data_IF_485754722530
#
_entry.id   IF_485754722530
#
_cell.length_a   1.000
_cell.length_b   1.000
_cell.length_c   1.000
_cell.angle_alpha   90.00
_cell.angle_beta   90.00
_cell.angle_gamma   90.00
#
_symmetry.space_group_name_H-M   'P 1'
#
loop_
_entity.id
_entity.type
_entity.pdbx_description
1 polymer ?
#
# COMPACT_ATOMS: atom_id res chain seq x y z
N UNK A 1 -12.93 -6.09 0.21
CA UNK A 1 -11.22 -5.89 0.58
C UNK A 1 -10.69 -7.04 -0.37
N UNK A 2 -9.99 -6.68 -1.00
CA UNK A 2 -8.70 -6.99 -1.64
C UNK A 2 -7.65 -7.84 -0.89
N UNK A 3 -6.69 -8.40 -1.66
CA UNK A 3 -5.52 -8.51 -1.20
C UNK A 3 -4.66 -7.35 -1.05
N UNK A 4 -4.33 -6.44 -1.99
CA UNK A 4 -3.43 -5.21 -2.01
C UNK A 4 -4.04 -4.61 -1.25
N UNK A 5 -5.48 -4.08 -0.88
CA UNK A 5 -6.16 -3.31 0.02
C UNK A 5 -5.51 -3.67 1.76
N UNK A 6 -5.86 -4.83 1.57
CA UNK A 6 -5.36 -5.63 3.06
C UNK A 6 -4.21 -5.42 3.05
N UNK A 7 -3.10 -6.07 2.31
CA UNK A 7 -2.06 -5.65 2.76
C UNK A 7 -1.42 -4.25 3.14
N UNK A 8 -2.06 -3.15 2.37
CA UNK A 8 -1.62 -1.79 2.84
C UNK A 8 -2.22 -1.42 3.83
N UNK A 9 -3.18 -1.82 4.51
CA UNK A 9 -3.64 -1.63 6.00
C UNK A 9 -3.01 -2.38 6.66
N UNK A 10 -2.76 -3.31 6.65
CA UNK A 10 -1.92 -4.51 7.56
C UNK A 10 -0.52 -4.17 8.02
N UNK A 11 0.30 -3.28 6.84
CA UNK A 11 1.66 -2.67 6.57
C UNK A 11 1.57 -1.27 7.02
N UNK A 12 0.37 -0.89 6.44
CA UNK A 12 0.28 0.62 7.19
C UNK A 12 -0.07 1.04 8.89
N UNK A 13 -0.36 -0.15 9.30
CA UNK A 13 -0.49 -0.19 10.51
C UNK A 13 0.75 -0.61 11.45
N UNK A 14 1.38 -1.38 10.84
CA UNK A 14 2.78 -2.03 11.37
C UNK A 14 3.53 -0.73 11.19
N UNK A 15 3.91 -0.04 10.21
CA UNK A 15 5.05 0.84 9.19
C UNK A 15 3.64 1.68 9.20
N UNK A 16 3.76 2.89 10.34
CA UNK A 16 2.24 3.72 10.41
C UNK A 16 3.24 4.97 9.39
N UNK A 17 2.75 5.14 8.28
CA UNK A 17 3.22 5.97 7.26
C UNK A 17 2.22 7.31 7.87
N UNK A 18 2.70 8.48 8.04
CA UNK A 18 1.99 9.47 8.43
C UNK A 18 1.39 10.18 7.12
N UNK A 19 0.53 9.56 6.21
CA UNK A 19 0.68 10.01 5.18
C UNK A 19 -0.73 11.20 5.05
N UNK A 20 -0.78 12.37 4.61
CA UNK A 20 -1.87 13.14 4.20
C UNK A 20 -2.71 12.31 3.89
N UNK A 21 -3.64 12.17 4.80
CA UNK A 21 -5.18 11.87 4.97
C UNK A 21 -6.13 12.12 4.01
N UNK A 22 -5.84 13.77 2.96
CA UNK A 22 -6.44 14.28 1.83
C UNK A 22 -5.99 13.24 0.99
N UNK A 23 -6.49 13.27 -0.09
CA UNK A 23 -6.05 13.15 -1.76
C UNK A 23 -5.40 14.97 -2.03
N UNK A 24 -4.20 13.77 -2.58
CA UNK A 24 -3.60 14.97 -3.58
C UNK A 24 -4.50 16.28 -4.31
N UNK A 25 -5.73 15.33 -5.03
CA UNK A 25 -6.36 16.25 -5.42
C UNK A 25 -7.05 17.17 -4.77
N UNK A 26 -7.41 17.15 -3.66
CA UNK A 26 -7.63 18.40 -2.72
C UNK A 26 -6.95 19.21 -2.58
N UNK A 27 -7.55 20.57 -2.24
CA UNK A 27 -6.54 21.69 -1.94
C UNK A 27 -5.17 21.12 -0.65
N UNK A 28 -6.49 20.88 0.32
CA UNK A 28 -5.84 20.26 1.37
C UNK A 28 -4.68 19.18 1.23
N UNK A 29 -4.47 18.13 0.26
CA UNK A 29 -3.70 17.11 0.07
C UNK A 29 -2.99 17.79 -0.55
N UNK A 30 -3.19 18.66 -1.16
CA UNK A 30 -2.32 19.29 -2.40
C UNK A 30 -0.93 19.78 -1.47
N UNK A 31 -1.51 20.67 -0.58
CA UNK A 31 -0.81 21.58 0.14
C UNK A 31 -0.60 21.06 1.44
N UNK A 32 -0.46 19.81 1.87
CA UNK A 32 0.04 18.85 2.90
C UNK A 32 1.26 18.24 2.36
N UNK A 33 1.43 18.00 0.94
CA UNK A 33 2.61 17.27 0.17
C UNK A 33 3.48 17.98 0.13
N UNK A 34 2.81 19.26 -0.57
CA UNK A 34 4.22 20.61 -1.34
C UNK A 34 4.92 20.97 0.37
N UNK A 35 4.12 21.45 1.47
CA UNK A 35 4.29 21.87 2.51
C UNK A 35 4.95 20.75 3.28
N UNK A 36 5.25 19.88 3.29
CA UNK A 36 6.15 18.38 3.60
C UNK A 36 7.19 18.58 2.73
N UNK A 37 7.11 18.32 1.45
CA UNK A 37 8.38 18.52 0.60
C UNK A 37 9.44 19.97 0.72
N UNK A 38 8.81 20.78 0.92
CA UNK A 38 9.47 22.03 1.36
C UNK A 38 10.11 21.81 2.68
N UNK A 39 10.01 21.16 3.40
CA UNK A 39 10.24 20.99 5.09
C UNK A 39 11.80 20.15 4.60
N UNK A 40 11.26 18.93 3.92
CA UNK A 40 12.05 18.14 3.55
C UNK A 40 13.36 18.20 2.84
N UNK A 41 12.96 19.69 2.11
CA UNK A 41 14.14 19.82 1.03
C UNK A 41 14.66 21.31 2.04
N UNK A 42 14.61 21.32 3.26
CA UNK A 42 15.20 22.96 3.91
C UNK A 42 16.17 22.61 4.20
N UNK A 43 17.17 23.87 4.26
CA UNK A 43 18.39 24.18 5.09
C UNK A 43 18.42 24.92 6.08
N UNK A 44 19.92 24.38 6.72
CA UNK A 44 19.17 25.59 7.93
C UNK A 44 19.79 27.06 7.02
N UNK A 45 18.91 27.94 7.98
CA UNK A 45 19.38 29.32 6.98
C UNK A 45 18.39 29.71 6.36
N UNK A 46 17.49 28.71 5.45
CA UNK A 46 17.01 28.94 4.09
C UNK A 46 15.72 30.36 4.47
N UNK A 47 15.33 30.62 3.32
CA UNK A 47 14.48 31.35 3.31
C UNK A 47 12.80 30.59 2.84
N UNK A 48 11.88 30.81 3.38
CA UNK A 48 10.57 30.28 2.60
C UNK A 48 10.65 30.18 1.17
N UNK A 49 10.94 31.58 0.28
CA UNK A 49 10.96 31.00 -1.30
C UNK A 49 11.66 29.96 -1.88
N UNK A 50 13.37 30.05 -0.79
CA UNK A 50 14.19 29.31 -1.59
C UNK A 50 13.90 27.04 -0.98
N UNK A 51 13.17 27.66 -0.09
CA UNK A 51 12.68 25.99 0.07
C UNK A 51 11.71 25.48 -0.85
N UNK A 52 10.85 26.56 -1.16
CA UNK A 52 9.55 25.90 -2.52
C UNK A 52 10.23 25.96 -3.32
N UNK A 53 11.42 26.45 -3.76
CA UNK A 53 12.18 26.82 -5.25
C UNK A 53 12.96 25.62 -5.57
N UNK A 54 13.49 25.01 -4.09
CA UNK A 54 14.28 23.23 -4.49
C UNK A 54 13.16 22.46 -4.42
N UNK A 55 12.16 22.39 -3.71
CA UNK A 55 10.71 21.64 -3.92
C UNK A 55 10.71 21.52 -5.02
N UNK A 56 9.61 23.08 -5.86
CA UNK A 56 9.40 22.75 -6.99
C UNK A 56 10.19 22.07 -8.33
N UNK A 57 11.60 22.73 -7.81
CA UNK A 57 12.45 21.78 -8.99
C UNK A 57 12.98 20.58 -8.76
N UNK A 58 12.65 20.07 -7.43
CA UNK A 58 12.64 18.28 -7.04
C UNK A 58 11.43 17.62 -7.36
N UNK A 59 9.97 18.16 -7.64
CA UNK A 59 9.38 17.89 -8.54
C UNK A 59 8.94 17.80 -9.89
N UNK A 60 9.95 18.53 -10.37
CA UNK A 60 9.97 18.69 -11.66
C UNK A 60 8.73 19.44 -12.41
N UNK A 61 8.52 21.12 -11.73
CA UNK A 61 7.70 21.90 -11.91
C UNK A 61 8.53 23.24 -11.24
N UNK A 62 7.54 23.80 -12.55
CA UNK A 62 8.76 24.96 -12.18
C UNK A 62 8.08 26.14 -10.96
N UNK A 63 9.29 26.76 -10.39
CA UNK A 63 8.76 27.79 -9.13
C UNK A 63 6.75 28.89 -8.89
N UNK A 64 7.36 29.27 -10.18
CA UNK A 64 5.72 29.46 -10.33
C UNK A 64 4.27 28.78 -10.78
N UNK A 65 4.92 27.76 -10.98
CA UNK A 65 3.61 27.03 -10.78
C UNK A 65 3.27 26.57 -9.55
N UNK A 66 4.45 25.92 -8.45
CA UNK A 66 4.22 25.74 -7.02
C UNK A 66 3.04 27.19 -6.35
N UNK A 67 3.95 28.41 -6.88
CA UNK A 67 3.12 29.53 -6.19
C UNK A 67 2.09 29.49 -6.60
N UNK A 68 1.07 29.53 -7.98
CA UNK A 68 -0.25 29.25 -8.51
C UNK A 68 -0.69 28.10 -7.60
N UNK A 69 -0.15 27.37 -7.01
CA UNK A 69 -1.18 26.21 -6.51
C UNK A 69 -1.19 26.41 -4.50
N UNK A 70 0.04 27.00 -4.25
CA UNK A 70 0.10 27.59 -2.94
C UNK A 70 -1.14 28.65 -2.96
N UNK A 71 -1.09 29.85 -4.16
CA UNK A 71 -2.18 30.61 -3.98
C UNK A 71 -3.24 30.17 -4.51
N UNK A 72 -3.96 29.13 -4.54
CA UNK A 72 -4.88 28.52 -5.06
C UNK A 72 -5.35 29.10 -6.28
N UNK A 73 -4.43 29.76 -7.54
CA UNK A 73 -4.72 30.34 -8.50
C UNK A 73 -4.85 29.67 -9.84
N UNK A 74 -4.52 28.37 -8.89
CA UNK A 74 -4.69 27.20 -10.94
C UNK A 74 -4.41 26.05 -10.18
N UNK A 75 -5.39 25.45 -11.04
CA UNK A 75 -5.82 23.62 -10.18
C UNK A 75 -4.42 22.71 -10.86
N UNK A 76 -3.60 22.14 -10.26
CA UNK A 76 -2.76 21.40 -10.69
C UNK A 76 -3.21 20.05 -11.74
N UNK A 77 -2.93 20.41 -13.17
CA UNK A 77 -2.95 19.22 -14.18
C UNK A 77 -2.78 17.76 -13.40
N UNK A 78 -3.16 16.78 -14.21
CA UNK A 78 -2.91 15.12 -14.02
C UNK A 78 -1.26 14.96 -13.68
N UNK A 79 -1.07 14.93 -15.24
CA UNK A 79 0.52 15.17 -14.98
C UNK A 79 1.08 15.78 -14.23
N UNK A 80 1.01 16.85 -13.71
CA UNK A 80 1.99 17.65 -12.98
C UNK A 80 1.59 17.17 -11.06
N UNK A 81 0.42 16.48 -11.50
CA UNK A 81 0.23 16.15 -9.78
C UNK A 81 0.77 14.85 -9.67
N UNK A 82 1.28 14.06 -10.58
CA UNK A 82 2.32 12.58 -10.83
C UNK A 82 3.31 12.97 -10.52
N UNK A 83 3.81 14.55 -10.83
CA UNK A 83 5.16 14.72 -10.39
C UNK A 83 5.70 14.91 -9.10
N UNK A 84 4.68 15.74 -8.90
CA UNK A 84 4.55 15.66 -7.76
C UNK A 84 4.49 14.50 -6.86
N UNK A 85 3.40 13.67 -6.36
CA UNK A 85 3.79 12.53 -6.43
C UNK A 85 4.73 11.49 -5.93
N UNK A 86 5.13 11.46 -7.19
CA UNK A 86 6.23 10.86 -7.72
C UNK A 86 7.49 11.62 -6.66
N UNK A 87 7.78 13.01 -6.31
CA UNK A 87 8.97 13.32 -5.70
C UNK A 87 8.40 13.28 -4.07
N UNK A 88 7.33 13.22 -3.81
CA UNK A 88 6.97 13.06 -2.19
C UNK A 88 7.13 12.09 -1.76
N UNK A 89 6.68 10.67 -2.76
CA UNK A 89 7.11 9.53 -2.62
C UNK A 89 8.21 9.04 -3.03
N UNK A 90 9.28 9.36 -3.25
CA UNK A 90 10.97 9.30 -3.38
C UNK A 90 11.66 9.85 -2.12
N UNK A 91 11.39 11.45 -1.96
CA UNK A 91 11.79 12.14 -1.22
C UNK A 91 11.33 12.37 0.42
N UNK A 92 10.42 11.96 0.90
CA UNK A 92 9.66 11.85 1.97
C UNK A 92 9.41 10.76 2.54
N UNK A 93 8.36 10.21 2.17
CA UNK A 93 7.79 8.88 2.35
C UNK A 93 8.56 7.84 1.85
N UNK A 94 9.29 7.74 1.08
CA UNK A 94 10.56 6.57 1.03
C UNK A 94 11.54 6.55 2.03
N UNK A 95 12.36 7.65 2.24
CA UNK A 95 12.89 7.57 3.58
C UNK A 95 12.37 7.50 5.07
N UNK A 96 10.98 8.37 5.03
CA UNK A 96 10.35 7.74 6.47
C UNK A 96 10.12 5.84 6.35
N UNK A 97 9.72 5.67 5.35
CA UNK A 97 9.27 4.30 5.25
C UNK A 97 10.49 3.05 5.66
N UNK A 98 11.64 3.47 5.11
CA UNK A 98 12.88 2.86 5.56
C UNK A 98 13.51 3.07 7.03
N UNK A 99 13.16 4.35 7.33
CA UNK A 99 13.25 4.57 9.08
C UNK A 99 12.51 3.94 9.38
N UNK A 100 11.25 3.55 9.17
CA UNK A 100 10.37 3.04 10.25
C UNK A 100 10.47 1.25 9.78
N UNK A 101 10.95 0.74 8.87
CA UNK A 101 10.88 -0.32 8.56
C UNK A 101 12.52 -0.87 9.25
N UNK A 102 13.77 0.16 9.34
CA UNK A 102 14.74 -0.32 10.19
C UNK A 102 14.39 -0.39 11.50
N UNK A 103 13.40 0.32 12.21
CA UNK A 103 13.27 0.30 13.79
C UNK A 103 12.64 -0.68 14.40
N UNK A 104 11.97 -1.45 13.37
CA UNK A 104 10.82 -2.58 13.47
C UNK A 104 11.19 -3.76 12.74
N UNK A 105 11.57 -5.35 13.21
CA UNK A 105 11.74 -6.29 12.40
C UNK A 105 10.89 -6.93 11.37
N UNK A 106 11.22 -7.39 9.94
CA UNK A 106 10.80 -7.37 9.30
C UNK A 106 9.73 -8.65 9.63
N UNK A 107 8.39 -8.73 9.21
CA UNK A 107 7.72 -9.64 9.81
C UNK A 107 7.70 -11.24 8.82
N UNK A 108 8.30 -12.09 9.59
CA UNK A 108 8.99 -13.78 8.74
C UNK A 108 7.26 -14.42 9.16
N UNK A 109 5.83 -13.83 9.52
CA UNK A 109 4.51 -14.99 9.62
C UNK A 109 3.41 -13.73 9.39
N UNK A 110 2.45 -14.36 8.48
CA UNK A 110 1.28 -13.71 8.55
C UNK A 110 0.21 -14.27 8.90
N UNK A 111 -0.82 -13.85 9.34
CA UNK A 111 -1.99 -14.79 9.68
C UNK A 111 -2.99 -13.67 8.52
N UNK A 112 -3.56 -14.32 7.78
CA UNK A 112 -4.29 -14.54 6.69
C UNK A 112 -5.80 -15.04 6.77
N UNK A 113 -6.82 -14.11 6.64
CA UNK A 113 -8.23 -14.15 6.69
C UNK A 113 -9.09 -14.17 5.48
N UNK A 114 -8.96 -15.41 4.71
CA UNK A 114 -9.77 -15.31 3.21
C UNK A 114 -10.03 -16.50 3.02
N UNK A 115 -11.23 -16.21 1.66
CA UNK A 115 -11.67 -17.67 0.98
C UNK A 115 -10.16 -18.32 0.46
N UNK A 116 -9.61 -19.30 0.57
CA UNK A 116 -8.11 -19.81 0.14
C UNK A 116 -8.77 -21.08 -0.29
N UNK A 117 -8.59 -21.07 -1.97
CA UNK A 117 -8.42 -22.44 -2.61
C UNK A 117 -7.07 -23.11 -2.48
N UNK A 118 -6.96 -24.22 -2.24
CA UNK A 118 -5.63 -25.36 -2.25
C UNK A 118 -6.26 -26.06 -3.81
N UNK A 119 -4.89 -26.11 -4.61
CA UNK A 119 -4.97 -26.89 -5.92
C UNK A 119 -5.12 -27.99 -5.16
N UNK A 120 -4.43 -29.01 -4.49
CA UNK A 120 -4.80 -30.20 -4.18
C UNK A 120 -5.63 -30.88 -2.80
N UNK A 121 -6.64 -29.76 -2.52
CA UNK A 121 -6.99 -30.41 -1.30
C UNK A 121 -8.61 -31.09 -1.91
N UNK A 122 -9.34 -32.11 -1.48
CA UNK A 122 -9.90 -33.32 -1.82
C UNK A 122 -11.19 -32.43 -2.20
N UNK A 123 -11.73 -32.66 -2.92
CA UNK A 123 -13.01 -32.14 -4.04
C UNK A 123 -14.11 -32.56 -2.72
N UNK A 124 -14.40 -32.86 -1.94
CA UNK A 124 -14.99 -32.94 -0.80
C UNK A 124 -15.19 -31.72 0.38
N UNK A 125 -14.47 -30.70 0.15
CA UNK A 125 -14.83 -29.40 1.02
C UNK A 125 -15.30 -28.67 0.39
N UNK A 126 -15.83 -28.77 -1.15
CA UNK A 126 -16.55 -27.76 -2.10
C UNK A 126 -18.18 -28.49 -2.38
N UNK A 127 -17.87 -29.90 -2.13
CA UNK A 127 -19.32 -30.60 -2.56
C UNK A 127 -20.96 -30.22 -0.88
N UNK A 128 -20.59 -29.14 -0.83
CA UNK A 128 -21.70 -28.79 -0.31
C UNK A 128 -22.68 -28.15 -0.95
N UNK A 129 -24.01 -28.93 -1.60
CA UNK A 129 -24.76 -28.96 -2.92
C UNK A 129 -25.31 -27.44 -3.02
N UNK A 130 -25.21 -26.53 -4.47
CA UNK A 130 -25.38 -25.89 -4.49
C UNK A 130 -26.94 -25.14 -4.23
N UNK A 131 -26.84 -23.78 -4.06
CA UNK A 131 -28.74 -23.69 -3.05
C UNK A 131 -29.00 -23.10 -4.80
N UNK A 132 -30.38 -23.34 -5.51
CA UNK A 132 -30.75 -22.93 -6.36
C UNK A 132 -30.47 -21.51 -7.08
N UNK A 133 -29.61 -20.48 -6.92
CA UNK A 133 -29.33 -19.27 -7.12
C UNK A 133 -27.45 -19.42 -7.60
N UNK A 134 -27.17 -20.79 -7.70
CA UNK A 134 -25.63 -20.62 -7.73
C UNK A 134 -24.66 -20.95 -6.68
N UNK A 135 -25.28 -20.14 -6.13
CA UNK A 135 -24.18 -20.11 -4.27
C UNK A 135 -24.26 -21.32 -3.70
N UNK A 136 -22.87 -21.82 -3.17
CA UNK A 136 -22.44 -22.54 -2.53
C UNK A 136 -23.19 -22.63 -1.33
N UNK A 137 -23.54 -23.43 -0.90
CA UNK A 137 -24.43 -23.96 0.27
C UNK A 137 -23.53 -23.27 1.54
N UNK A 138 -22.62 -23.81 1.62
CA UNK A 138 -21.37 -23.72 2.72
C UNK A 138 -20.36 -22.51 2.60
N UNK A 139 -20.67 -21.98 1.88
CA UNK A 139 -19.62 -20.40 1.80
C UNK A 139 -18.84 -19.74 3.26
N UNK A 140 -20.08 -19.84 3.89
CA UNK A 140 -19.43 -19.78 5.17
C UNK A 140 -18.29 -20.51 6.19
N UNK A 141 -18.54 -21.36 5.75
CA UNK A 141 -17.43 -23.04 6.15
C UNK A 141 -16.35 -22.71 5.16
N UNK A 142 -16.39 -21.65 4.11
CA UNK A 142 -15.21 -21.76 3.44
C UNK A 142 -14.29 -20.75 3.94
N UNK A 143 -14.66 -19.51 4.65
CA UNK A 143 -13.76 -18.60 5.71
C UNK A 143 -12.83 -19.58 6.50
N UNK A 144 -11.53 -19.47 6.45
CA UNK A 144 -10.63 -19.85 6.45
C UNK A 144 -9.84 -19.03 7.16
N UNK A 145 -8.81 -18.86 9.11
CA UNK A 145 -7.97 -18.11 9.23
C UNK A 145 -7.02 -19.06 8.80
N UNK A 146 -5.94 -18.85 7.84
CA UNK A 146 -4.60 -19.29 7.86
C UNK A 146 -3.60 -18.84 8.04
N UNK A 147 -2.56 -19.12 8.99
CA UNK A 147 -1.53 -18.94 9.19
C UNK A 147 -0.62 -19.32 8.71
N UNK A 148 0.36 -18.49 7.73
CA UNK A 148 1.08 -18.28 7.11
C UNK A 148 2.67 -18.36 7.75
N UNK A 149 3.41 -19.44 7.92
CA UNK A 149 4.78 -18.94 8.86
C UNK A 149 6.21 -19.49 8.14
N UNK A 150 7.07 -18.52 8.14
CA UNK A 150 8.55 -18.83 7.57
C UNK A 150 8.54 -18.29 6.18
N UNK A 151 7.64 -17.12 6.10
CA UNK A 151 7.33 -16.87 4.98
C UNK A 151 8.71 -15.59 5.16
N UNK A 152 9.12 -15.12 3.74
CA UNK A 152 10.17 -14.57 3.44
C UNK A 152 9.17 -13.25 3.03
N UNK A 153 8.71 -12.16 4.20
CA UNK A 153 7.88 -10.97 3.26
C UNK A 153 8.79 -9.77 3.00
N UNK A 154 10.43 -10.00 3.70
CA UNK A 154 10.95 -8.79 2.67
C UNK A 154 10.74 -8.16 1.52
N UNK A 155 10.67 -9.02 0.72
CA UNK A 155 9.80 -8.64 -1.08
C UNK A 155 8.59 -7.77 -1.23
N UNK A 156 8.01 -8.68 0.01
CA UNK A 156 6.49 -7.72 0.12
C UNK A 156 6.53 -6.14 0.59
N UNK A 157 7.42 -5.73 1.85
CA UNK A 157 7.29 -5.24 2.29
C UNK A 157 8.16 -3.97 1.20
N UNK A 158 9.18 -4.15 0.82
CA UNK A 158 10.11 -4.01 0.00
C UNK A 158 8.79 -2.88 -1.57
N UNK A 159 8.55 -4.24 -2.05
CA UNK A 159 7.73 -3.96 -3.60
C UNK A 159 6.07 -2.80 -2.80
N UNK A 160 5.85 -2.82 -1.59
CA UNK A 160 5.06 -2.12 -0.94
C UNK A 160 5.65 -0.50 -0.86
N UNK A 161 6.48 -0.26 -0.55
CA UNK A 161 7.23 0.67 0.07
C UNK A 161 7.37 1.54 -1.39
N UNK A 162 7.99 0.85 -2.26
CA UNK A 162 8.79 1.13 -3.34
C UNK A 162 7.72 1.64 -4.86
N UNK A 163 6.48 0.58 -4.63
CA UNK A 163 5.56 0.27 -6.24
C UNK A 163 3.95 0.39 -5.70
N UNK A 164 3.91 0.46 -4.08
CA UNK A 164 2.64 0.28 -3.47
C UNK A 164 1.68 -0.96 -3.37
N UNK A 165 0.90 -0.92 -3.05
CA UNK A 165 -0.18 -2.16 -3.05
C UNK A 165 -0.24 -3.09 -4.02
N UNK A 166 -0.62 -2.77 -4.76
CA UNK A 166 -0.32 -4.02 -6.24
C UNK A 166 1.02 -4.70 -6.11
N UNK A 167 1.74 -3.94 -6.43
CA UNK A 167 3.21 -4.88 -6.19
C UNK A 167 3.51 -5.78 -5.30
N UNK A 168 2.96 -5.24 -4.04
CA UNK A 168 3.29 -5.69 -2.79
C UNK A 168 2.41 -7.35 -2.62
N UNK A 169 1.10 -7.17 -2.68
CA UNK A 169 0.23 -8.65 -3.52
C UNK A 169 0.74 -9.51 -4.14
N UNK A 170 1.13 -9.01 -5.06
CA UNK A 170 2.28 -10.01 -6.02
C UNK A 170 3.11 -10.12 -5.81
N UNK A 171 4.18 -9.90 -4.81
CA UNK A 171 5.11 -10.32 -3.95
C UNK A 171 5.31 -11.29 -3.16
N UNK A 172 3.89 -10.79 -2.36
CA UNK A 172 3.31 -11.85 -1.61
C UNK A 172 2.78 -13.30 -1.64
N UNK A 173 1.79 -12.94 -2.83
CA UNK A 173 1.54 -14.59 -3.43
C UNK A 173 2.73 -15.19 -3.87
N UNK A 174 3.79 -14.84 -4.43
CA UNK A 174 5.18 -15.42 -4.74
C UNK A 174 5.96 -15.48 -3.50
N UNK A 175 5.96 -15.33 -2.72
CA UNK A 175 6.29 -15.96 -1.34
C UNK A 175 5.88 -16.97 -0.56
N UNK A 176 3.65 -16.59 -0.51
CA UNK A 176 3.42 -18.20 -0.82
C UNK A 176 3.62 -19.09 -0.85
N UNK A 177 3.40 -19.15 -3.11
CA UNK A 177 3.77 -20.04 -3.63
C UNK A 177 5.44 -20.99 -3.19
N UNK A 178 6.21 -20.00 -3.16
CA UNK A 178 7.34 -20.96 -3.04
C UNK A 178 7.56 -21.34 -1.90
N UNK A 179 6.80 -20.96 -0.38
CA UNK A 179 7.14 -21.93 0.47
C UNK A 179 6.33 -23.18 0.44
N UNK A 180 4.52 -23.10 -0.17
CA UNK A 180 3.87 -23.89 -0.20
C UNK A 180 3.40 -25.03 -1.26
N UNK A 181 4.16 -24.76 -2.55
CA UNK A 181 4.45 -25.37 -3.59
C UNK A 181 2.98 -25.74 -4.27
N UNK A 182 1.66 -25.84 -3.18
CA UNK A 182 0.53 -25.48 -3.64
C UNK A 182 -0.21 -24.41 -3.85
N UNK A 183 -0.87 -24.22 -5.22
CA UNK A 183 -1.46 -22.46 -5.39
C UNK A 183 -2.29 -22.63 -4.44
N UNK A 184 -1.82 -21.60 -3.34
CA UNK A 184 -2.51 -20.47 -2.16
C UNK A 184 -3.29 -19.69 -3.31
N UNK A 185 -4.24 -19.63 -3.95
CA UNK A 185 -5.35 -18.71 -4.45
C UNK A 185 -6.28 -17.74 -3.30
N UNK A 186 -5.86 -16.29 -3.48
CA UNK A 186 -6.72 -15.56 -2.28
C UNK A 186 -8.21 -14.94 -3.61
N UNK A 187 -9.11 -15.51 -3.12
CA UNK A 187 -10.19 -14.91 -4.10
C UNK A 187 -10.70 -13.84 -3.39
N UNK A 188 -10.78 -12.57 -3.99
CA UNK A 188 -11.69 -11.53 -3.78
C UNK A 188 -13.25 -11.92 -3.98
N UNK A 189 -14.00 -12.38 -3.46
CA UNK A 189 -15.34 -12.44 -3.36
C UNK A 189 -16.03 -11.60 -2.68
N UNK A 190 -17.24 -10.81 -3.16
CA UNK A 190 -18.56 -10.03 -2.83
C UNK A 190 -19.14 -10.46 -1.25
N UNK A 191 -18.32 -9.74 -0.04
CA UNK A 191 -19.21 -10.25 1.46
C UNK A 191 -18.06 -10.67 1.96
N UNK A 192 -17.14 -11.28 1.36
CA UNK A 192 -16.22 -12.04 1.98
C UNK A 192 -14.55 -11.74 1.92
N UNK A 193 -14.08 -10.09 2.35
CA UNK A 193 -12.80 -10.10 2.31
C UNK A 193 -11.37 -10.10 3.01
N UNK A 194 -10.67 -10.19 2.16
CA UNK A 194 -9.22 -10.59 2.63
C UNK A 194 -9.07 -9.54 3.61
N UNK A 195 -8.63 -10.40 5.06
CA UNK A 195 -7.54 -9.47 5.54
C UNK A 195 -6.25 -10.59 6.03
N UNK A 196 -5.20 -9.39 6.23
CA UNK A 196 -3.99 -9.48 6.25
C UNK A 196 -3.53 -8.88 7.83
N UNK A 197 -3.09 -9.95 9.02
CA UNK A 197 -2.17 -9.24 10.07
C UNK A 197 -0.93 -10.12 10.28
N UNK A 198 0.36 -9.03 10.22
CA UNK A 198 0.97 -9.09 10.57
C UNK A 198 1.97 -9.89 12.08
N UNK A 199 2.45 -11.14 12.08
CA UNK A 199 2.59 -11.58 13.43
C UNK A 199 3.89 -10.89 13.90
N UNK A 200 5.12 -11.36 15.01
CA UNK A 200 6.14 -11.32 15.17
C UNK A 200 6.72 -12.45 15.65
#
# INVERSE_FOLDING_TARGET
MNLAEALNEALSKRYPWGEPKSPATSWRGLHARMGRLERALAQQGDSPSAARARAARAAGLGPSTWDFWRSKKRHPSAASLRKLEGAFARLVAGPHLAAAIRRKPLPTKAKVTAVVRWANSPKTMYNGGSKANGEPANLSKAHRTVKLDGLNLAGTVRAWANHGPEPAAQAFEAAVKARYKDDVQFEDRPGYGVRVEFLD
#
